data_IF_891862880052
#
_entry.id   IF_891862880052
#
_cell.length_a   1.000
_cell.length_b   1.000
_cell.length_c   1.000
_cell.angle_alpha   90.00
_cell.angle_beta   90.00
_cell.angle_gamma   90.00
#
_symmetry.space_group_name_H-M   'P 1'
#
loop_
_entity.id
_entity.type
_entity.pdbx_description
1 polymer ?
#
# COMPACT_ATOMS: atom_id res chain seq x y z
N UNK A 1 -39.47 -5.25 2.82
CA UNK A 1 -38.04 -5.77 3.38
C UNK A 1 -37.96 -4.85 4.95
N UNK A 2 -38.33 -5.57 5.82
CA UNK A 2 -38.21 -4.93 6.96
C UNK A 2 -36.85 -4.44 7.45
N UNK A 3 -36.50 -3.44 7.76
CA UNK A 3 -35.39 -2.45 8.11
C UNK A 3 -34.94 -2.92 9.35
N UNK A 4 -34.78 -4.25 9.49
CA UNK A 4 -33.80 -4.66 10.61
C UNK A 4 -32.48 -5.28 10.61
N UNK A 5 -32.78 -5.82 8.81
CA UNK A 5 -31.63 -6.88 8.33
C UNK A 5 -30.97 -5.83 7.91
N UNK A 6 -30.70 -4.73 7.78
CA UNK A 6 -29.54 -4.16 7.76
C UNK A 6 -28.85 -3.41 8.64
N UNK A 7 -29.32 -2.80 10.06
CA UNK A 7 -28.47 -3.12 11.74
C UNK A 7 -27.90 -4.23 12.55
N UNK A 8 -28.58 -5.45 11.84
CA UNK A 8 -28.03 -6.61 12.17
C UNK A 8 -26.82 -7.12 11.88
N UNK A 9 -25.95 -6.76 10.01
CA UNK A 9 -25.10 -7.28 9.56
C UNK A 9 -24.03 -5.98 9.56
N UNK A 10 -24.71 -4.78 10.13
CA UNK A 10 -23.52 -4.08 9.95
C UNK A 10 -22.34 -4.13 11.71
N UNK A 11 -23.26 -4.65 12.25
CA UNK A 11 -22.22 -4.83 13.60
C UNK A 11 -21.03 -6.37 13.67
N UNK A 12 -21.37 -7.04 12.92
CA UNK A 12 -20.08 -7.61 12.97
C UNK A 12 -19.38 -7.18 11.83
N UNK A 13 -19.72 -6.76 10.73
CA UNK A 13 -18.92 -5.99 9.75
C UNK A 13 -17.58 -5.24 10.83
N UNK A 14 -18.50 -4.06 11.39
CA UNK A 14 -17.94 -2.85 12.41
C UNK A 14 -16.54 -3.85 12.99
N UNK A 15 -17.30 -4.84 13.82
CA UNK A 15 -16.55 -5.75 14.91
C UNK A 15 -14.29 -6.86 14.32
N UNK A 16 -15.01 -7.16 12.93
CA UNK A 16 -13.97 -7.72 12.34
C UNK A 16 -12.79 -6.44 12.04
N UNK A 17 -13.22 -5.46 11.39
CA UNK A 17 -12.34 -4.21 11.35
C UNK A 17 -11.77 -3.46 12.76
N UNK A 18 -12.30 -3.71 13.55
CA UNK A 18 -11.85 -3.62 14.81
C UNK A 18 -10.77 -4.43 15.08
N UNK A 19 -10.86 -5.45 14.98
CA UNK A 19 -9.71 -6.63 15.92
C UNK A 19 -8.95 -6.62 14.77
N UNK A 20 -9.04 -6.10 13.57
CA UNK A 20 -7.27 -6.31 12.68
C UNK A 20 -6.33 -4.86 13.21
N UNK A 21 -6.98 -4.17 13.82
CA UNK A 21 -6.12 -2.65 14.47
C UNK A 21 -5.01 -3.39 15.31
N UNK A 22 -5.41 -4.20 16.25
CA UNK A 22 -4.94 -4.39 17.18
C UNK A 22 -3.42 -4.95 17.61
N UNK A 23 -2.47 -5.02 16.35
CA UNK A 23 -1.50 -6.45 16.40
C UNK A 23 -0.13 -5.08 15.88
N UNK A 24 0.08 -4.57 16.16
CA UNK A 24 1.71 -3.60 16.06
C UNK A 24 2.57 -4.68 15.94
N UNK A 25 3.64 -5.78 15.57
CA UNK A 25 4.98 -6.04 15.75
C UNK A 25 5.61 -5.24 17.42
N UNK A 26 6.43 -5.64 17.95
CA UNK A 26 7.19 -5.28 19.20
C UNK A 26 8.23 -4.22 17.88
N UNK A 27 8.51 -3.22 18.20
CA UNK A 27 9.29 -2.37 17.81
C UNK A 27 10.71 -3.02 18.75
N UNK A 28 12.10 -4.01 17.89
CA UNK A 28 12.97 -3.40 18.79
C UNK A 28 13.58 -2.29 18.91
N UNK A 29 14.43 -2.16 19.93
CA UNK A 29 14.62 -0.28 20.40
C UNK A 29 15.55 -0.01 19.26
N UNK A 30 15.29 0.85 18.36
CA UNK A 30 15.77 1.21 16.96
C UNK A 30 15.99 2.85 17.20
N UNK A 31 17.24 2.93 17.21
CA UNK A 31 17.71 4.37 17.44
C UNK A 31 17.01 5.33 16.16
N UNK A 32 16.81 6.55 16.70
CA UNK A 32 16.25 7.64 16.22
C UNK A 32 17.43 8.24 14.57
N UNK A 33 17.07 8.31 13.78
CA UNK A 33 18.06 8.06 12.60
C UNK A 33 18.71 9.45 12.12
N UNK A 34 17.92 10.33 12.58
CA UNK A 34 18.27 11.61 13.08
C UNK A 34 19.05 12.58 13.89
N UNK A 35 18.93 11.84 15.25
CA UNK A 35 19.91 12.60 16.32
C UNK A 35 21.18 12.57 16.05
N UNK A 36 21.96 11.82 14.91
CA UNK A 36 23.23 12.67 14.75
C UNK A 36 23.43 13.50 13.33
N UNK A 37 22.57 13.90 12.36
CA UNK A 37 22.77 14.38 11.52
C UNK A 37 23.05 15.47 11.75
N UNK A 38 22.96 15.98 12.59
CA UNK A 38 23.89 17.74 12.91
C UNK A 38 25.09 17.34 13.37
N UNK A 39 25.91 16.27 13.50
CA UNK A 39 27.40 16.02 13.82
C UNK A 39 27.69 15.40 12.97
N UNK A 40 27.28 15.10 11.79
CA UNK A 40 28.14 14.62 11.00
C UNK A 40 29.09 15.37 9.89
N UNK A 41 30.09 14.86 9.69
CA UNK A 41 31.15 15.34 9.26
C UNK A 41 30.23 15.48 7.21
N UNK A 42 31.09 16.36 6.52
CA UNK A 42 30.51 16.64 5.25
C UNK A 42 30.55 15.27 4.49
N UNK A 43 31.57 14.84 4.73
CA UNK A 43 32.07 13.61 3.47
C UNK A 43 31.41 12.53 4.31
N UNK A 44 30.67 12.44 5.73
CA UNK A 44 29.94 11.35 5.94
C UNK A 44 28.54 11.62 5.15
N UNK A 45 27.82 13.21 5.50
CA UNK A 45 26.33 13.83 5.16
C UNK A 45 25.97 13.10 3.62
N UNK A 46 27.39 13.23 2.35
CA UNK A 46 27.29 13.34 1.73
C UNK A 46 27.46 11.60 0.73
N UNK A 47 28.18 10.88 1.69
CA UNK A 47 28.04 9.13 1.75
C UNK A 47 26.63 8.87 2.08
N UNK A 48 25.88 9.41 3.06
CA UNK A 48 24.68 8.74 3.53
C UNK A 48 23.87 9.12 1.93
N UNK A 49 23.76 10.41 1.76
CA UNK A 49 22.85 10.78 0.89
C UNK A 49 23.34 10.33 -0.40
N UNK A 50 24.40 9.72 -0.86
CA UNK A 50 24.18 9.24 -2.07
C UNK A 50 23.86 7.83 -2.27
N UNK A 51 23.70 7.19 -0.78
CA UNK A 51 23.35 6.10 -0.15
C UNK A 51 21.73 5.60 -0.50
N UNK A 52 21.37 6.85 -0.08
CA UNK A 52 19.76 6.69 -0.23
C UNK A 52 19.54 7.51 -1.51
N UNK A 53 19.86 8.21 -2.26
CA UNK A 53 19.53 8.94 -3.37
C UNK A 53 20.07 7.47 -4.29
N UNK A 54 20.70 6.66 -4.65
CA UNK A 54 20.85 5.31 -5.39
C UNK A 54 20.07 4.42 -4.76
N UNK A 55 19.30 3.70 -3.36
CA UNK A 55 18.74 3.41 -3.30
C UNK A 55 17.10 3.79 -3.84
N UNK A 56 16.71 4.85 -3.95
CA UNK A 56 15.59 5.60 -4.55
C UNK A 56 15.73 5.68 -5.86
N UNK A 57 16.51 5.86 -6.78
CA UNK A 57 17.05 5.97 -7.96
C UNK A 57 16.69 4.27 -8.66
N UNK A 58 17.86 2.83 -7.92
CA UNK A 58 17.02 1.81 -8.21
C UNK A 58 15.44 1.05 -8.40
N UNK A 59 15.47 1.69 -7.24
CA UNK A 59 13.60 1.20 -6.83
C UNK A 59 12.52 2.47 -7.82
N UNK A 60 13.22 3.49 -8.11
CA UNK A 60 12.02 4.77 -8.86
C UNK A 60 11.39 3.76 -9.83
N UNK A 61 12.05 3.03 -10.63
CA UNK A 61 10.98 2.88 -11.82
C UNK A 61 9.67 2.24 -11.73
N UNK A 62 10.62 0.55 -10.64
CA UNK A 62 9.49 -0.25 -10.63
C UNK A 62 8.25 0.29 -9.51
N UNK A 63 8.68 1.33 -8.76
CA UNK A 63 7.60 2.22 -8.21
C UNK A 63 6.90 2.86 -8.33
N UNK A 64 7.33 3.19 -9.48
CA UNK A 64 5.94 4.43 -10.62
C UNK A 64 5.26 2.95 -11.54
N UNK A 65 5.89 2.10 -11.95
CA UNK A 65 5.35 1.33 -12.53
C UNK A 65 3.64 0.53 -12.07
N UNK A 66 4.41 0.14 -10.66
CA UNK A 66 3.44 -0.44 -9.47
C UNK A 66 2.33 0.39 -9.09
N UNK A 67 2.49 1.59 -8.83
CA UNK A 67 1.84 2.85 -8.72
C UNK A 67 0.71 3.49 -9.85
N UNK A 68 1.16 3.54 -10.71
CA UNK A 68 0.51 4.13 -11.70
C UNK A 68 -0.41 3.09 -12.68
N UNK A 69 0.18 2.06 -12.56
CA UNK A 69 -0.10 1.13 -12.89
C UNK A 69 -1.47 0.55 -12.50
N UNK A 70 -1.82 0.59 -11.15
CA UNK A 70 -2.57 -0.01 -10.44
C UNK A 70 -3.87 1.48 -10.54
N UNK A 71 -3.21 2.36 -9.81
CA UNK A 71 -4.21 3.76 -10.12
C UNK A 71 -5.09 3.81 -11.64
N UNK A 72 -4.08 3.27 -12.43
CA UNK A 72 -4.79 3.48 -13.96
C UNK A 72 -6.04 2.23 -13.95
N UNK A 73 -5.50 1.36 -13.47
CA UNK A 73 -6.43 -0.09 -13.59
C UNK A 73 -7.75 -0.01 -12.54
N UNK A 74 -7.46 1.02 -11.70
CA UNK A 74 -8.82 0.93 -10.54
C UNK A 74 -9.52 2.88 -11.10
N UNK A 75 -8.60 3.66 -12.14
CA UNK A 75 -9.10 4.52 -12.24
C UNK A 75 -10.44 4.31 -13.39
N UNK A 76 -9.69 3.54 -13.88
CA UNK A 76 -10.40 3.17 -15.58
C UNK A 76 -11.69 2.62 -15.07
N UNK A 77 -11.53 1.28 -13.90
CA UNK A 77 -12.66 0.68 -13.70
C UNK A 77 -13.87 1.50 -12.91
N UNK A 78 -13.04 2.23 -12.03
CA UNK A 78 -14.52 3.34 -11.53
C UNK A 78 -15.40 3.84 -12.63
N UNK A 79 -14.54 4.96 -14.06
CA UNK A 79 -14.74 5.35 -14.90
C UNK A 79 -16.04 4.80 -15.63
N UNK A 80 -15.62 3.53 -16.08
CA UNK A 80 -16.35 2.07 -16.32
C UNK A 80 -17.29 1.69 -16.17
N UNK A 81 -17.45 1.66 -14.73
CA UNK A 81 -18.08 1.16 -13.87
C UNK A 81 -19.39 1.94 -13.69
N UNK A 82 -18.69 3.54 -13.22
CA UNK A 82 -20.06 4.49 -13.15
C UNK A 82 -20.63 4.59 -14.51
N UNK A 83 -19.71 4.73 -15.76
CA UNK A 83 -20.85 4.83 -16.45
C UNK A 83 -22.17 3.75 -17.04
N UNK A 84 -21.36 2.40 -16.59
CA UNK A 84 -22.37 1.76 -16.66
C UNK A 84 -23.63 1.61 -16.03
N UNK A 85 -23.33 1.94 -14.73
CA UNK A 85 -24.31 2.53 -14.35
C UNK A 85 -25.45 3.52 -14.56
N UNK A 86 -24.56 4.66 -15.03
CA UNK A 86 -25.31 5.81 -15.55
C UNK A 86 -26.39 5.29 -16.59
N UNK A 87 -26.02 4.39 -17.33
CA UNK A 87 -26.22 4.12 -18.54
C UNK A 87 -27.65 3.34 -18.47
N UNK A 88 -28.10 2.27 -17.60
CA UNK A 88 -29.02 1.56 -17.37
C UNK A 88 -30.00 2.69 -16.57
N UNK A 89 -31.14 2.01 -16.80
CA UNK A 89 -32.51 2.62 -16.19
C UNK A 89 -32.34 2.82 -15.19
N UNK A 90 -32.83 3.54 -14.12
CA UNK A 90 -33.05 3.78 -12.83
C UNK A 90 -34.36 2.95 -12.30
N UNK A 91 -35.22 2.52 -12.81
CA UNK A 91 -36.52 1.65 -13.23
C UNK A 91 -36.31 0.76 -14.08
N UNK A 92 -35.62 -0.41 -14.30
CA UNK A 92 -35.98 -1.49 -14.97
C UNK A 92 -36.14 -2.30 -14.82
N UNK A 93 -37.32 -2.83 -15.78
CA UNK A 93 -38.66 -3.42 -15.84
C UNK A 93 -38.41 -4.74 -15.40
N UNK A 94 -36.58 -5.09 -16.02
CA UNK A 94 -36.43 -6.40 -15.85
C UNK A 94 -35.70 -6.72 -14.83
N UNK A 95 -35.65 -7.60 -14.16
CA UNK A 95 -34.93 -7.99 -12.52
C UNK A 95 -33.44 -8.10 -12.74
N UNK A 96 -33.20 -8.90 -14.30
CA UNK A 96 -31.56 -8.96 -14.27
C UNK A 96 -30.73 -7.13 -14.43
N UNK A 97 -31.14 -6.41 -15.48
CA UNK A 97 -30.77 -5.13 -15.68
C UNK A 97 -30.76 -4.51 -14.19
N UNK A 98 -31.74 -4.22 -13.19
CA UNK A 98 -31.76 -3.92 -12.17
C UNK A 98 -30.41 -4.82 -11.12
N UNK A 99 -30.54 -5.73 -11.35
CA UNK A 99 -28.99 -6.37 -10.73
C UNK A 99 -28.10 -6.14 -11.22
N UNK A 100 -27.69 -5.74 -12.37
CA UNK A 100 -26.82 -5.46 -13.49
C UNK A 100 -26.57 -3.67 -12.83
N UNK A 101 -27.41 -3.00 -12.71
CA UNK A 101 -27.47 -1.58 -12.05
C UNK A 101 -26.64 -2.07 -10.90
N UNK A 102 -27.23 -2.63 -9.65
CA UNK A 102 -27.08 -2.55 -8.68
C UNK A 102 -24.91 -3.26 -8.02
N UNK A 103 -25.16 -4.08 -9.01
CA UNK A 103 -23.35 -4.68 -9.32
C UNK A 103 -22.16 -3.33 -10.01
N UNK A 104 -22.89 -2.36 -10.73
CA UNK A 104 -22.31 -1.46 -11.70
C UNK A 104 -21.65 -0.77 -10.84
N UNK A 105 -22.54 0.21 -9.66
CA UNK A 105 -22.88 0.99 -8.59
C UNK A 105 -22.18 0.25 -7.65
N UNK A 106 -22.25 -1.00 -6.86
CA UNK A 106 -21.41 -1.27 -6.29
C UNK A 106 -19.61 -1.18 -6.25
N UNK A 107 -19.21 -1.92 -7.70
CA UNK A 107 -18.10 -2.11 -8.04
C UNK A 107 -17.14 -0.14 -8.87
N UNK A 108 -17.89 0.66 -9.27
CA UNK A 108 -17.92 1.91 -9.54
C UNK A 108 -17.26 2.63 -7.44
N UNK A 109 -18.10 2.39 -6.42
CA UNK A 109 -17.69 2.70 -5.15
C UNK A 109 -16.32 2.17 -5.09
N UNK A 110 -16.16 0.69 -5.12
CA UNK A 110 -15.13 0.03 -4.91
C UNK A 110 -13.47 0.40 -5.38
N UNK A 111 -13.95 0.70 -6.44
CA UNK A 111 -12.67 0.99 -7.48
C UNK A 111 -12.41 2.59 -7.26
N UNK A 112 -13.65 3.88 -7.01
CA UNK A 112 -13.02 5.11 -6.64
C UNK A 112 -12.50 5.34 -5.17
N UNK A 113 -13.04 4.18 -4.38
CA UNK A 113 -12.57 4.27 -3.06
C UNK A 113 -10.93 3.86 -3.07
N UNK A 114 -10.69 3.08 -3.54
CA UNK A 114 -9.44 2.32 -3.89
C UNK A 114 -8.85 3.44 -4.84
N UNK A 115 -9.15 4.08 -6.10
CA UNK A 115 -8.48 5.14 -6.91
C UNK A 115 -7.71 6.20 -5.62
N UNK A 116 -9.07 6.69 -5.06
CA UNK A 116 -9.02 7.53 -4.20
C UNK A 116 -7.50 7.56 -2.50
N UNK A 117 -7.89 6.59 -2.19
CA UNK A 117 -6.62 5.59 -1.37
C UNK A 117 -5.67 5.97 -1.58
N UNK A 118 -5.24 5.57 -2.79
CA UNK A 118 -4.08 5.17 -4.03
C UNK A 118 -3.76 6.70 -4.01
N UNK A 119 -4.58 7.79 -4.43
CA UNK A 119 -4.09 8.93 -4.49
C UNK A 119 -3.65 9.85 -3.21
N UNK A 120 -4.23 9.61 -2.58
CA UNK A 120 -4.18 10.23 -1.17
C UNK A 120 -2.81 9.54 -0.57
N UNK A 121 -2.65 8.07 -0.68
CA UNK A 121 -1.47 7.72 -0.16
C UNK A 121 -0.52 7.35 -1.55
N UNK A 122 0.19 8.33 -2.07
CA UNK A 122 0.74 7.99 -3.00
C UNK A 122 1.95 6.96 -2.37
N UNK A 123 2.60 6.70 -3.72
CA UNK A 123 3.74 5.81 -3.36
C UNK A 123 4.98 6.67 -3.02
N UNK A 124 5.83 6.87 -1.86
CA UNK A 124 6.52 7.61 -1.78
C UNK A 124 7.64 8.03 -2.55
N UNK A 125 8.29 6.15 -2.97
CA UNK A 125 9.82 5.73 -3.50
C UNK A 125 9.43 6.42 -4.87
N UNK A 126 8.29 6.62 -5.93
CA UNK A 126 7.82 7.28 -7.04
C UNK A 126 8.20 8.24 -7.40
N UNK A 127 8.18 9.12 -6.20
CA UNK A 127 8.61 10.55 -6.39
C UNK A 127 9.67 11.29 -5.59
N UNK A 128 10.50 10.19 -5.01
CA UNK A 128 11.41 10.85 -4.16
C UNK A 128 12.51 11.39 -4.71
N UNK A 129 12.87 10.16 -5.37
CA UNK A 129 14.31 11.01 -6.21
C UNK A 129 14.10 12.41 -7.23
N UNK A 130 12.80 12.66 -7.43
CA UNK A 130 12.70 14.02 -7.98
C UNK A 130 12.39 15.01 -7.13
N UNK A 131 12.20 14.95 -5.98
CA UNK A 131 12.43 15.90 -4.85
C UNK A 131 13.58 16.02 -4.26
N UNK A 132 14.64 15.17 -3.80
CA UNK A 132 15.52 14.65 -3.62
C UNK A 132 16.78 15.72 -4.72
N UNK A 133 16.26 15.36 -5.94
CA UNK A 133 16.87 16.14 -7.11
C UNK A 133 16.88 17.68 -6.80
N UNK A 134 15.80 18.54 -6.44
CA UNK A 134 15.41 19.69 -6.75
C UNK A 134 15.70 20.28 -4.94
N UNK A 135 16.46 19.59 -4.19
CA UNK A 135 16.94 20.61 -3.29
C UNK A 135 18.14 20.95 -3.10
N UNK A 136 18.83 21.94 -3.00
CA UNK A 136 20.57 22.80 -3.29
C UNK A 136 21.02 21.88 -2.00
N UNK A 137 22.16 21.28 -2.28
CA UNK A 137 23.05 21.19 -1.87
C UNK A 137 24.74 21.47 -2.04
N UNK A 138 25.11 22.73 -1.64
CA UNK A 138 26.79 23.52 -2.59
C UNK A 138 26.93 23.67 -1.20
N UNK A 139 26.31 24.12 0.14
CA UNK A 139 26.92 23.94 1.20
C UNK A 139 26.74 23.02 2.12
N UNK A 140 27.63 22.71 3.24
CA UNK A 140 27.39 21.70 4.03
C UNK A 140 25.90 21.76 5.08
N UNK A 141 25.50 22.91 5.60
CA UNK A 141 23.43 22.88 5.45
C UNK A 141 22.73 22.45 4.72
N UNK A 142 23.16 23.01 3.34
CA UNK A 142 21.98 22.75 2.69
C UNK A 142 21.99 20.72 2.08
N UNK A 143 23.42 20.61 2.68
CA UNK A 143 23.72 18.77 2.37
C UNK A 143 23.02 18.25 3.48
N UNK A 144 23.01 18.95 5.01
CA UNK A 144 22.58 18.16 5.74
C UNK A 144 21.00 18.55 6.03
N UNK A 145 20.69 19.22 5.58
CA UNK A 145 19.29 19.94 4.84
C UNK A 145 18.54 18.32 4.22
N UNK A 146 19.28 18.27 3.08
CA UNK A 146 18.88 17.65 2.06
C UNK A 146 19.40 16.23 2.41
N UNK A 147 19.69 16.11 3.34
CA UNK A 147 19.85 14.28 4.30
C UNK A 147 18.63 14.13 5.05
N UNK A 148 18.16 15.26 6.24
CA UNK A 148 17.12 15.04 6.89
C UNK A 148 16.07 14.77 5.93
N UNK A 149 15.96 15.32 4.80
CA UNK A 149 14.75 15.36 4.02
C UNK A 149 14.90 13.99 3.55
N UNK A 150 15.68 13.19 3.34
CA UNK A 150 16.05 12.04 1.97
C UNK A 150 15.64 10.95 3.22
N UNK A 151 16.21 10.76 4.19
CA UNK A 151 15.89 9.72 5.92
C UNK A 151 14.03 10.42 5.91
N UNK A 152 13.22 11.23 5.85
CA UNK A 152 11.86 11.73 6.11
C UNK A 152 11.58 10.47 4.74
N UNK A 153 11.83 10.52 3.82
CA UNK A 153 11.02 10.31 2.21
C UNK A 153 11.37 8.75 2.55
N UNK A 154 12.65 8.41 3.21
CA UNK A 154 13.10 6.71 3.04
C UNK A 154 11.98 6.53 4.30
N UNK A 155 11.62 6.91 5.66
CA UNK A 155 10.91 6.43 6.27
C UNK A 155 9.24 6.64 5.87
N UNK A 156 8.68 7.61 5.29
CA UNK A 156 7.65 7.36 4.80
C UNK A 156 7.55 6.72 3.84
N UNK A 157 8.79 5.99 2.66
CA UNK A 157 8.05 4.85 2.25
C UNK A 157 8.02 4.05 2.79
N UNK A 158 9.31 3.45 3.42
CA UNK A 158 8.92 2.42 4.48
C UNK A 158 7.81 2.28 4.89
N UNK A 159 7.07 3.35 5.83
CA UNK A 159 5.53 3.57 6.16
C UNK A 159 4.52 2.88 5.53
N UNK A 160 4.61 3.24 4.41
CA UNK A 160 3.69 3.22 3.25
C UNK A 160 3.44 1.79 2.47
N UNK A 161 5.00 1.39 2.33
CA UNK A 161 4.87 -0.50 2.06
C UNK A 161 4.46 -0.88 3.51
N UNK A 162 4.95 -0.34 4.31
CA UNK A 162 4.22 -2.04 5.61
C UNK A 162 2.40 -1.47 5.59
N UNK A 163 2.18 -0.21 5.15
CA UNK A 163 0.64 -0.13 5.72
C UNK A 163 0.05 -0.96 4.37
N UNK A 164 0.86 -0.76 3.11
CA UNK A 164 0.08 -1.32 1.73
C UNK A 164 0.23 -2.87 1.89
N UNK A 165 0.68 -3.59 2.72
CA UNK A 165 0.78 -4.83 2.99
C UNK A 165 0.29 -5.73 4.25
N UNK A 166 0.03 -5.01 5.23
CA UNK A 166 -0.10 -5.23 6.57
C UNK A 166 -1.19 -6.11 6.68
N UNK A 167 -1.98 -6.50 7.72
CA UNK A 167 -2.47 -7.68 8.38
C UNK A 167 -4.04 -6.35 7.71
N UNK A 168 -4.37 -5.25 7.84
CA UNK A 168 -5.15 -4.32 7.72
C UNK A 168 -5.49 -4.20 6.01
N UNK A 169 -4.54 -4.87 5.15
CA UNK A 169 -4.46 -4.48 4.20
C UNK A 169 -5.41 -5.56 3.54
N UNK A 170 -5.11 -6.57 4.13
CA UNK A 170 -5.98 -7.91 3.69
C UNK A 170 -6.86 -8.41 4.38
N UNK A 171 -7.06 -7.76 5.40
CA UNK A 171 -8.56 -7.34 6.24
C UNK A 171 -9.60 -6.64 5.14
N UNK A 172 -9.08 -5.63 4.72
CA UNK A 172 -10.10 -4.76 3.79
C UNK A 172 -10.68 -5.10 3.13
N UNK A 173 -9.84 -6.09 2.25
CA UNK A 173 -10.56 -6.48 1.05
C UNK A 173 -11.10 -7.85 1.10
N UNK A 174 -10.64 -9.08 2.23
CA UNK A 174 -11.63 -9.97 2.60
C UNK A 174 -13.37 -9.33 3.43
N UNK A 175 -12.99 -8.10 4.05
CA UNK A 175 -14.24 -7.67 4.60
C UNK A 175 -15.02 -7.07 2.97
N UNK A 176 -14.36 -6.55 2.10
CA UNK A 176 -14.81 -5.70 0.85
C UNK A 176 -15.98 -7.36 0.19
N UNK A 177 -15.04 -8.33 -0.35
CA UNK A 177 -15.43 -9.44 -0.66
C UNK A 177 -16.15 -9.91 -0.42
N UNK A 178 -16.39 -10.50 1.47
CA UNK A 178 -17.40 -10.83 1.60
C UNK A 178 -18.99 -10.03 2.31
N UNK A 179 -18.87 -8.90 2.13
CA UNK A 179 -19.76 -7.97 2.65
C UNK A 179 -20.86 -7.83 1.11
N UNK A 180 -19.75 -7.78 -0.32
CA UNK A 180 -20.37 -7.30 -1.40
C UNK A 180 -21.12 -9.02 -2.32
N UNK A 181 -20.35 -10.14 -1.62
CA UNK A 181 -20.31 -11.27 -2.10
C UNK A 181 -21.67 -11.79 -1.42
N UNK A 182 -21.85 -11.53 -0.16
CA UNK A 182 -23.18 -11.72 0.94
C UNK A 182 -24.21 -10.94 0.51
N UNK A 183 -23.96 -9.66 0.37
CA UNK A 183 -25.44 -9.04 -0.26
C UNK A 183 -25.54 -9.42 -1.59
N UNK A 184 -24.79 -9.52 -2.62
CA UNK A 184 -25.23 -10.30 -3.86
C UNK A 184 -26.05 -11.70 -3.59
N UNK A 185 -25.77 -12.42 -3.17
CA UNK A 185 -26.09 -13.63 -2.73
C UNK A 185 -27.55 -14.07 -2.06
N UNK A 186 -28.06 -12.75 -1.73
CA UNK A 186 -29.62 -13.02 -1.42
C UNK A 186 -30.19 -12.42 -1.68
N UNK A 187 -29.75 -11.36 -3.40
CA UNK A 187 -31.05 -11.05 -4.25
C UNK A 187 -30.69 -11.63 -5.63
N UNK A 188 -29.47 -12.14 -5.87
CA UNK A 188 -29.00 -12.76 -6.97
C UNK A 188 -28.94 -14.47 -6.94
N UNK A 189 -29.02 -14.86 -7.79
CA UNK A 189 -29.00 -16.57 -7.79
C UNK A 189 -28.04 -17.34 -8.77
N UNK A 190 -27.53 -16.31 -9.97
CA UNK A 190 -26.34 -16.83 -11.13
C UNK A 190 -25.03 -16.84 -9.96
N UNK A 191 -24.92 -18.48 -9.69
CA UNK A 191 -23.23 -18.92 -9.60
C UNK A 191 -22.28 -18.27 -9.88
N UNK A 192 -22.28 -17.79 -11.23
CA UNK A 192 -20.93 -17.19 -11.62
C UNK A 192 -21.10 -15.73 -11.61
N UNK A 193 -21.68 -14.96 -10.89
CA UNK A 193 -21.68 -13.56 -10.77
C UNK A 193 -21.34 -13.59 -9.30
N UNK A 194 -22.06 -14.65 -8.55
CA UNK A 194 -21.88 -14.51 -7.13
C UNK A 194 -20.54 -15.04 -7.17
N UNK A 195 -19.45 -16.14 -7.60
CA UNK A 195 -18.27 -16.55 -7.56
C UNK A 195 -17.73 -15.11 -7.94
N UNK A 196 -18.03 -14.75 -8.75
CA UNK A 196 -17.00 -13.04 -9.23
C UNK A 196 -17.06 -12.03 -8.06
N UNK A 197 -18.37 -12.20 -7.47
CA UNK A 197 -18.29 -11.10 -6.40
C UNK A 197 -17.31 -11.30 -5.14
N UNK A 198 -16.96 -12.64 -4.51
CA UNK A 198 -16.18 -13.34 -3.89
C UNK A 198 -15.05 -12.88 -4.07
N UNK A 199 -14.83 -13.47 -5.41
CA UNK A 199 -13.05 -14.03 -6.14
C UNK A 199 -12.91 -12.78 -6.25
N UNK A 200 -13.42 -12.00 -7.37
CA UNK A 200 -12.56 -10.45 -8.03
C UNK A 200 -12.08 -9.80 -7.06
N UNK A 201 -12.45 -9.35 -5.95
CA UNK A 201 -11.90 -8.35 -5.14
C UNK A 201 -10.87 -8.86 -4.64
N UNK A 202 -11.08 -10.03 -4.19
CA UNK A 202 -9.52 -10.87 -3.28
C UNK A 202 -8.69 -10.81 -4.50
N UNK A 203 -8.94 -11.21 -5.82
CA UNK A 203 -7.54 -11.13 -6.75
C UNK A 203 -6.92 -9.81 -7.03
N UNK A 204 -8.14 -8.74 -6.85
CA UNK A 204 -7.55 -7.64 -7.32
C UNK A 204 -6.69 -7.33 -5.63
N UNK A 205 -7.56 -7.04 -4.48
CA UNK A 205 -6.88 -7.05 -3.56
C UNK A 205 -5.10 -7.82 -3.37
N UNK A 206 -4.85 -8.51 -3.36
CA UNK A 206 -4.15 -9.63 -3.50
C UNK A 206 -3.02 -9.26 -4.35
N UNK A 207 -3.58 -9.42 -5.96
CA UNK A 207 -2.61 -8.81 -6.81
C UNK A 207 -1.79 -7.86 -6.32
N UNK A 208 -2.42 -6.75 -6.12
CA UNK A 208 -1.85 -5.09 -5.60
C UNK A 208 -0.80 -5.90 -4.07
N UNK A 209 -1.16 -6.44 -3.23
CA UNK A 209 -0.31 -6.36 -1.97
C UNK A 209 1.22 -7.49 -2.61
N UNK A 210 0.87 -8.13 -3.20
CA UNK A 210 2.13 -9.10 -3.49
C UNK A 210 3.02 -8.44 -4.61
N UNK A 211 2.65 -7.90 -5.15
CA UNK A 211 2.95 -7.22 -6.23
C UNK A 211 3.68 -5.70 -5.67
N UNK A 212 3.35 -4.89 -4.28
CA UNK A 212 3.74 -4.25 -4.24
C UNK A 212 5.21 -4.12 -3.78
N UNK A 213 6.16 -2.82 -4.22
CA UNK A 213 7.05 -2.99 -3.56
C UNK A 213 7.90 -2.64 -2.13
N UNK A 214 8.48 -3.45 -1.91
CA UNK A 214 9.15 -3.56 -0.31
C UNK A 214 10.61 -3.43 -0.14
N UNK A 215 11.93 -2.79 -0.96
CA UNK A 215 12.20 -2.20 -0.90
C UNK A 215 13.07 -1.28 0.12
N UNK A 216 11.77 0.04 0.55
CA UNK A 216 11.88 1.19 1.34
C UNK A 216 12.06 0.36 2.87
N UNK A 217 10.88 -0.46 3.26
CA UNK A 217 11.59 -1.03 4.27
C UNK A 217 12.60 -1.59 5.13
N UNK A 218 13.21 -2.84 4.10
CA UNK A 218 14.58 -2.97 4.53
C UNK A 218 15.76 -1.67 4.33
N UNK A 219 15.32 -0.94 3.58
CA UNK A 219 16.30 0.07 3.63
C UNK A 219 16.66 0.81 4.85
N UNK A 220 14.64 1.40 4.94
CA UNK A 220 15.07 2.15 6.56
C UNK A 220 15.32 1.35 7.55
N UNK A 221 14.73 0.26 7.95
CA UNK A 221 15.59 -0.62 8.80
C UNK A 221 16.87 -0.83 9.29
N UNK A 222 17.93 -0.80 7.74
CA UNK A 222 19.28 -0.73 7.56
C UNK A 222 19.49 0.14 8.12
N UNK A 223 19.24 0.98 7.57
CA UNK A 223 19.69 2.83 8.36
C UNK A 223 19.50 3.11 9.07
N UNK A 224 18.47 2.45 9.77
CA UNK A 224 18.24 3.14 11.32
C UNK A 224 18.81 2.35 12.41
N UNK A 225 19.78 1.50 12.43
CA UNK A 225 20.56 0.81 12.86
C UNK A 225 21.51 1.37 12.89
N UNK A 226 22.12 1.70 11.55
CA UNK A 226 23.41 2.07 11.28
C UNK A 226 23.99 3.34 11.00
N UNK A 227 22.88 4.22 10.75
CA UNK A 227 23.10 5.40 10.17
C UNK A 227 23.88 6.16 11.43
N UNK A 228 23.60 6.06 12.54
CA UNK A 228 24.09 7.07 13.63
C UNK A 228 25.00 6.34 14.23
N UNK A 229 25.36 5.21 14.24
CA UNK A 229 26.15 4.33 15.00
C UNK A 229 27.72 3.77 14.07
N UNK A 230 27.66 4.33 13.13
CA UNK A 230 28.64 4.13 12.62
C UNK A 230 29.35 5.39 12.22
N UNK A 231 29.71 6.29 13.79
CA UNK A 231 30.58 7.57 13.65
C UNK A 231 32.61 6.88 13.40
N UNK A 232 32.50 6.18 12.90
CA UNK A 232 34.59 5.85 12.60
C UNK A 232 34.49 5.03 11.17
N UNK A 233 34.41 5.46 10.15
CA UNK A 233 34.34 5.05 9.02
C UNK A 233 33.42 3.00 8.51
N UNK A 234 32.71 3.42 9.32
CA UNK A 234 31.83 1.74 9.21
C UNK A 234 30.84 2.48 7.82
N UNK A 235 31.20 1.60 6.81
CA UNK A 235 30.25 1.63 5.65
C UNK A 235 28.99 1.19 5.51
N UNK A 236 28.16 2.09 5.46
CA UNK A 236 26.24 1.68 4.97
C UNK A 236 27.02 0.27 4.24
N UNK A 237 26.38 -1.08 4.47
CA UNK A 237 27.06 -2.21 3.95
C UNK A 237 25.90 -1.92 2.55
N UNK A 238 26.24 -2.82 1.46
CA UNK A 238 25.57 -2.67 0.07
C UNK A 238 24.11 -2.79 0.26
N UNK A 239 23.09 -2.27 -0.30
CA UNK A 239 21.42 -2.58 -0.19
C UNK A 239 21.61 -3.96 -0.95
N UNK A 240 20.89 -5.12 -0.42
CA UNK A 240 21.04 -5.92 -0.31
C UNK A 240 19.62 -6.18 -1.42
N UNK A 241 20.74 -6.19 -2.53
CA UNK A 241 19.79 -6.44 -4.03
C UNK A 241 19.30 -7.47 -4.14
N UNK A 242 18.29 -7.80 -3.81
CA UNK A 242 17.76 -9.32 -4.19
C UNK A 242 17.09 -9.60 -5.48
N UNK A 243 18.15 -10.11 -5.93
CA UNK A 243 18.11 -10.70 -7.36
C UNK A 243 16.81 -11.55 -7.45
N UNK A 244 16.35 -12.01 -6.85
CA UNK A 244 15.30 -13.36 -6.53
C UNK A 244 14.09 -13.01 -5.72
N UNK A 245 13.20 -13.99 -6.44
CA UNK A 245 11.75 -13.95 -5.63
C UNK A 245 12.33 -14.81 -4.04
N UNK A 246 12.19 -14.16 -3.52
CA UNK A 246 12.34 -14.48 -1.60
C UNK A 246 11.04 -14.59 -1.46
N UNK A 247 10.78 -15.98 -0.68
CA UNK A 247 9.79 -16.56 0.11
C UNK A 247 10.12 -16.20 1.42
N UNK A 248 9.12 -15.69 2.03
CA UNK A 248 8.95 -15.62 3.40
C UNK A 248 7.69 -15.32 4.21
N UNK A 249 7.50 -16.74 4.59
CA UNK A 249 6.42 -17.55 5.21
C UNK A 249 6.42 -16.78 7.02
N UNK A 250 5.07 -15.87 7.32
CA UNK A 250 4.96 -15.49 8.37
C UNK A 250 4.04 -15.79 9.16
N UNK A 251 4.20 -16.55 10.27
CA UNK A 251 2.89 -17.38 11.39
C UNK A 251 1.97 -15.93 11.65
N UNK A 252 0.71 -15.87 11.12
CA UNK A 252 0.24 -14.53 12.16
C UNK A 252 -1.31 -15.73 13.02
N UNK A 253 -1.99 -15.32 13.68
CA UNK A 253 -3.30 -15.96 14.49
C UNK A 253 -4.64 -16.12 13.35
N UNK A 254 -4.45 -17.70 12.90
CA UNK A 254 -5.48 -18.93 11.92
C UNK A 254 -4.59 -18.94 10.90
N UNK A 255 -3.55 -18.12 10.01
CA UNK A 255 -3.11 -18.07 8.56
C UNK A 255 -1.27 -18.36 8.75
N UNK A 256 -0.82 -18.80 7.66
CA UNK A 256 -0.35 -18.68 7.06
C UNK A 256 0.15 -17.43 5.79
N UNK A 257 0.89 -16.63 6.37
CA UNK A 257 1.05 -15.28 5.52
C UNK A 257 2.18 -16.12 4.67
N UNK A 258 2.18 -16.02 3.30
CA UNK A 258 2.71 -16.15 2.19
C UNK A 258 2.89 -14.81 1.51
N UNK A 259 4.42 -14.76 1.41
CA UNK A 259 4.99 -13.33 1.15
C UNK A 259 6.36 -13.65 -0.38
N UNK A 260 5.43 -13.17 -1.11
CA UNK A 260 6.67 -12.89 -2.50
C UNK A 260 7.73 -11.54 -2.38
N UNK A 261 8.64 -11.46 -2.20
CA UNK A 261 9.50 -10.52 -2.33
C UNK A 261 10.22 -10.40 -3.45
N UNK A 262 9.67 -9.33 -4.39
CA UNK A 262 11.07 -8.98 -5.77
C UNK A 262 12.01 -8.32 -5.21
#
# INVERSE_FOLDING_TARGET
MPKNALSRLAMPIAMVLLIAFATAPPRALANDPYECIDDLSEYEIDYRLRWIERHFAEHERYSKIWWWGWLSVMGAAAISHAVAFFAIPDQPTQNEYRMLRERMFINAVGATFTTGQMSILAMTSAHAPRKLRKMPANTVEEKRTKLHRAVTLLERSSERQILGKGAHAHAAGIGWAIGTGTYLTVRDHDALTLAQAFVLPLVVVQGRIFTQPRAAIRAYEQYRVIGCFGREGFALPPLRTVKRADWDITPGLGSLFFTVNF
#
